data_IF_754700855847
#
_entry.id   IF_754700855847
#
_cell.length_a   1.000
_cell.length_b   1.000
_cell.length_c   1.000
_cell.angle_alpha   90.00
_cell.angle_beta   90.00
_cell.angle_gamma   90.00
#
_symmetry.space_group_name_H-M   'P 1'
#
loop_
_entity.id
_entity.type
_entity.pdbx_description
1 polymer ?
#
# COMPACT_ATOMS: atom_id res chain seq x y z
N UNK A 1 21.87 9.62 4.06
CA UNK A 1 21.66 8.66 5.46
C UNK A 1 21.57 7.18 5.44
N UNK A 2 22.47 6.71 6.21
CA UNK A 2 22.86 5.66 5.73
C UNK A 2 21.42 4.58 6.68
N UNK A 3 21.58 3.46 7.07
CA UNK A 3 20.67 2.45 7.81
C UNK A 3 20.87 2.38 8.63
N UNK A 4 20.25 2.86 9.82
CA UNK A 4 20.60 2.16 11.50
C UNK A 4 19.87 0.92 11.70
N UNK A 5 20.05 -0.12 11.77
CA UNK A 5 19.31 -1.52 12.14
C UNK A 5 19.06 -1.12 13.75
N UNK A 6 19.93 -0.76 14.79
CA UNK A 6 20.15 -0.66 16.18
C UNK A 6 18.69 0.36 16.48
N UNK A 7 18.65 1.65 15.64
CA UNK A 7 17.72 2.93 15.92
C UNK A 7 16.47 2.11 15.28
N UNK A 8 16.39 0.95 14.11
CA UNK A 8 14.96 0.32 13.78
C UNK A 8 14.51 -0.30 14.60
N UNK A 9 15.43 -1.25 15.53
CA UNK A 9 15.11 -2.33 16.30
C UNK A 9 14.32 -2.07 17.67
N UNK A 10 15.11 -0.35 18.01
CA UNK A 10 15.17 0.12 19.37
C UNK A 10 13.04 1.09 19.18
N UNK A 11 12.84 1.31 18.03
CA UNK A 11 11.69 1.59 17.36
C UNK A 11 10.40 0.93 17.15
N UNK A 12 10.95 -0.39 16.62
CA UNK A 12 10.01 -1.55 16.09
C UNK A 12 9.68 -2.13 17.30
N UNK A 13 10.74 -2.31 18.20
CA UNK A 13 10.72 -3.28 19.88
C UNK A 13 10.30 -4.70 18.90
N UNK A 14 10.83 -5.42 17.65
CA UNK A 14 9.92 -6.45 17.41
C UNK A 14 10.66 -8.08 18.57
N UNK A 15 11.31 -7.53 19.52
CA UNK A 15 11.39 -8.64 20.94
C UNK A 15 10.20 -8.39 21.66
N UNK A 16 9.84 -7.31 21.68
CA UNK A 16 8.34 -7.29 22.46
C UNK A 16 6.99 -7.42 22.28
N UNK A 17 7.20 -7.37 21.07
CA UNK A 17 5.68 -7.98 20.24
C UNK A 17 5.88 -9.60 20.10
N UNK A 18 4.67 -9.87 20.55
CA UNK A 18 4.02 -11.69 20.71
C UNK A 18 2.38 -11.20 20.67
N UNK A 19 2.45 -12.29 19.92
CA UNK A 19 0.85 -12.96 19.91
C UNK A 19 0.58 -12.71 18.21
N UNK A 20 -0.48 -12.92 17.88
CA UNK A 20 -1.19 -12.40 16.80
C UNK A 20 -1.55 -11.49 16.17
N UNK A 21 -0.76 -10.68 14.79
CA UNK A 21 -1.85 -9.46 14.22
C UNK A 21 -3.79 -9.91 13.96
N UNK A 22 -4.15 -9.20 14.78
CA UNK A 22 -5.46 -9.48 14.02
C UNK A 22 -6.09 -7.95 13.41
N UNK A 23 -6.77 -7.96 12.16
CA UNK A 23 -7.41 -7.40 11.79
C UNK A 23 -8.52 -6.44 12.79
N UNK A 24 -8.38 -4.92 12.63
CA UNK A 24 -9.49 -4.36 13.42
C UNK A 24 -11.06 -4.65 12.72
N UNK A 25 -11.70 -4.25 13.76
CA UNK A 25 -13.07 -4.22 13.06
C UNK A 25 -13.55 -3.09 12.26
N UNK A 26 -14.29 -3.59 11.05
CA UNK A 26 -14.48 -2.34 10.12
C UNK A 26 -14.79 -1.19 10.84
N UNK A 27 -15.54 -1.01 11.89
CA UNK A 27 -15.63 0.72 12.54
C UNK A 27 -14.59 1.09 13.27
N UNK A 28 -13.43 0.50 13.35
CA UNK A 28 -12.05 1.53 14.17
C UNK A 28 -11.12 1.36 12.52
N UNK A 29 -11.81 1.43 11.42
CA UNK A 29 -10.99 1.42 9.89
C UNK A 29 -11.16 2.90 9.81
N UNK A 30 -10.23 3.64 9.20
CA UNK A 30 -10.44 4.46 8.01
C UNK A 30 -10.51 4.48 6.97
N UNK A 31 -11.96 4.72 6.73
CA UNK A 31 -12.24 4.31 5.28
C UNK A 31 -12.16 5.77 4.45
N UNK A 32 -12.23 5.42 3.04
CA UNK A 32 -12.12 6.36 2.30
C UNK A 32 -13.69 6.92 2.06
N UNK A 33 -14.55 6.68 2.31
CA UNK A 33 -16.20 7.03 2.29
C UNK A 33 -16.51 8.36 3.23
N UNK A 34 -15.31 7.85 4.87
CA UNK A 34 -15.54 8.76 5.87
C UNK A 34 -14.65 10.10 5.37
N UNK A 35 -14.09 9.68 4.56
CA UNK A 35 -12.95 11.04 4.56
C UNK A 35 -12.91 12.10 3.82
N UNK A 36 -12.37 13.40 4.42
CA UNK A 36 -12.96 14.99 3.57
C UNK A 36 -12.40 14.61 2.64
N UNK A 37 -13.21 15.71 1.76
CA UNK A 37 -12.84 15.45 0.25
C UNK A 37 -11.31 16.34 0.22
N UNK A 38 -10.98 17.23 0.72
CA UNK A 38 -9.77 17.77 0.58
C UNK A 38 -9.40 17.12 2.47
N UNK A 39 -7.93 17.36 1.73
CA UNK A 39 -7.20 16.78 3.24
C UNK A 39 -5.65 16.71 2.83
N UNK A 40 -4.69 16.12 3.61
CA UNK A 40 -3.15 16.10 3.13
C UNK A 40 -3.00 15.12 1.88
N UNK A 41 -1.72 14.88 1.15
CA UNK A 41 -1.37 14.10 0.21
C UNK A 41 -1.72 12.79 0.71
N UNK A 42 -1.74 11.95 -0.66
CA UNK A 42 -2.01 10.79 -0.88
C UNK A 42 -0.67 10.25 -1.41
N UNK A 43 -0.74 8.60 -0.87
CA UNK A 43 0.89 8.17 -1.18
C UNK A 43 -0.21 6.48 -1.84
N UNK A 44 0.01 6.68 -3.20
CA UNK A 44 -0.93 5.67 -3.92
C UNK A 44 -0.46 4.23 -3.82
N UNK A 45 -1.39 3.07 -3.44
CA UNK A 45 -0.71 1.45 -3.59
C UNK A 45 -1.28 1.21 -4.99
N UNK A 46 -0.57 -0.13 -5.05
CA UNK A 46 -0.94 -0.72 -6.49
C UNK A 46 -2.26 -1.15 -6.60
N UNK A 47 -3.17 -1.67 -5.47
CA UNK A 47 -4.89 -1.74 -5.88
C UNK A 47 -5.56 -0.71 -6.52
N UNK A 48 -4.90 0.75 -6.22
CA UNK A 48 -5.48 2.09 -6.86
C UNK A 48 -5.68 1.87 -7.87
N UNK A 49 -4.06 1.82 -8.79
CA UNK A 49 -4.12 1.70 -10.20
C UNK A 49 -5.22 0.94 -10.72
N UNK A 50 -5.04 -0.39 -10.39
CA UNK A 50 -5.32 -1.78 -10.64
C UNK A 50 -6.99 -1.26 -11.00
N UNK A 51 -7.01 -0.98 -9.73
CA UNK A 51 -8.60 -0.75 -9.72
C UNK A 51 -9.28 0.51 -10.74
N UNK A 52 -8.45 1.94 -11.14
CA UNK A 52 -8.93 2.34 -12.16
C UNK A 52 -8.50 1.90 -13.32
N UNK A 53 -7.58 1.31 -13.69
CA UNK A 53 -7.43 0.80 -15.48
C UNK A 53 -8.25 -0.34 -14.98
N UNK A 54 -9.16 -1.05 -13.89
CA UNK A 54 -10.38 -1.64 -14.84
C UNK A 54 -11.37 -1.22 -14.62
N UNK A 55 -11.72 0.37 -13.93
CA UNK A 55 -12.80 0.76 -14.14
C UNK A 55 -14.15 0.55 -12.87
N UNK A 56 -13.37 -0.10 -11.63
CA UNK A 56 -14.10 -0.44 -10.01
C UNK A 56 -13.12 0.03 -9.02
N UNK A 57 -13.30 1.39 -9.25
CA UNK A 57 -12.88 2.26 -8.44
C UNK A 57 -13.96 2.76 -8.13
N UNK A 58 -13.95 2.91 -6.67
CA UNK A 58 -15.49 3.55 -5.78
C UNK A 58 -15.32 5.57 -6.06
N UNK A 59 -16.45 5.49 -5.74
CA UNK A 59 -16.54 6.93 -6.35
C UNK A 59 -15.87 8.14 -4.71
N UNK A 60 -16.22 7.45 -3.98
CA UNK A 60 -15.21 7.87 -2.46
C UNK A 60 -13.66 8.16 -3.21
N UNK A 61 -12.90 7.06 -3.63
CA UNK A 61 -11.59 6.68 -3.97
C UNK A 61 -11.83 7.82 -5.07
N UNK A 62 -12.77 7.85 -6.36
CA UNK A 62 -12.45 9.27 -7.07
C UNK A 62 -12.01 10.79 -6.98
N UNK A 63 -13.52 10.46 -6.12
CA UNK A 63 -13.64 12.01 -5.52
C UNK A 63 -11.81 12.31 -4.55
N UNK A 64 -11.30 11.32 -3.29
CA UNK A 64 -10.39 11.46 -3.60
C UNK A 64 -8.50 11.87 -4.46
N UNK A 65 -8.98 11.26 -5.22
CA UNK A 65 -7.97 10.98 -6.45
C UNK A 65 -8.01 12.79 -7.11
N UNK A 66 -9.39 13.09 -7.11
CA UNK A 66 -9.41 14.40 -8.29
C UNK A 66 -8.95 15.49 -7.53
N UNK A 67 -8.96 15.54 -6.14
CA UNK A 67 -8.71 16.95 -5.34
C UNK A 67 -7.95 17.19 -4.53
N UNK A 68 -7.09 15.53 -3.93
CA UNK A 68 -5.96 15.28 -3.37
C UNK A 68 -4.66 15.14 -3.87
N UNK A 69 -3.34 16.13 -3.47
CA UNK A 69 -2.61 15.82 -4.02
C UNK A 69 -1.51 14.20 -3.62
N UNK A 70 -1.44 13.67 -5.41
CA UNK A 70 -1.16 12.01 -5.08
C UNK A 70 0.40 12.01 -5.84
N UNK A 71 0.89 11.13 -4.46
CA UNK A 71 2.24 10.72 -4.70
C UNK A 71 2.16 9.24 -5.22
N UNK A 72 3.14 9.18 -6.24
CA UNK A 72 3.84 7.52 -6.51
C UNK A 72 4.62 7.23 -5.71
N UNK A 73 5.16 5.72 -6.14
CA UNK A 73 5.96 4.68 -5.57
C UNK A 73 6.72 4.22 -6.67
N UNK A 74 8.12 3.89 -7.06
CA UNK A 74 8.50 3.49 -7.94
C UNK A 74 8.34 1.73 -7.87
N UNK A 75 8.12 1.44 -6.17
CA UNK A 75 7.69 0.11 -6.05
C UNK A 75 6.42 -0.49 -6.66
N UNK A 76 5.10 0.45 -6.89
CA UNK A 76 4.13 0.49 -7.10
C UNK A 76 3.94 0.36 -8.85
N UNK A 77 5.20 0.80 -9.77
CA UNK A 77 5.47 1.36 -10.84
C UNK A 77 6.31 -0.07 -11.47
N UNK A 78 7.10 -0.99 -10.51
CA UNK A 78 7.61 -2.36 -10.95
C UNK A 78 6.41 -3.44 -10.95
N UNK A 79 5.80 -2.62 -9.45
CA UNK A 79 4.73 -4.13 -9.61
C UNK A 79 3.53 -3.59 -11.00
N UNK A 80 3.15 -2.57 -11.53
CA UNK A 80 2.69 -2.44 -12.27
C UNK A 80 3.11 -3.27 -13.83
N UNK A 81 4.40 -2.59 -14.27
CA UNK A 81 5.50 -3.28 -15.51
C UNK A 81 5.46 -4.74 -15.05
N UNK A 82 5.71 -5.34 -13.86
CA UNK A 82 5.50 -7.00 -13.56
C UNK A 82 3.91 -7.50 -14.13
N UNK A 83 3.33 -6.58 -14.23
CA UNK A 83 1.65 -7.37 -14.67
C UNK A 83 1.58 -8.28 -15.73
N UNK A 84 2.06 -9.13 -15.80
CA UNK A 84 2.51 -10.50 -16.67
C UNK A 84 2.22 -10.15 -17.57
N UNK A 85 3.48 -10.42 -19.04
CA UNK A 85 2.78 -10.76 -20.05
C UNK A 85 1.35 -12.08 -19.97
N UNK A 86 1.06 -12.28 -19.08
CA UNK A 86 0.02 -13.36 -19.25
C UNK A 86 -1.42 -12.38 -18.89
N UNK A 87 -1.62 -11.55 -18.51
CA UNK A 87 -2.62 -10.68 -18.64
C UNK A 87 -2.93 -9.54 -18.95
N UNK A 88 -1.40 -8.93 -19.20
CA UNK A 88 -0.95 -7.92 -20.54
C UNK A 88 -0.48 -8.30 -22.33
N UNK A 89 -1.81 -9.13 -22.50
CA UNK A 89 -1.23 -10.17 -23.76
C UNK A 89 -1.76 -9.26 -24.77
N UNK A 90 -2.86 -8.18 -24.23
CA UNK A 90 -3.30 -7.27 -25.29
C UNK A 90 -2.55 -6.13 -25.78
N UNK A 91 -2.36 -5.38 -26.68
CA UNK A 91 -1.81 -4.30 -27.43
C UNK A 91 -2.52 -3.23 -26.04
N UNK A 92 -3.49 -2.93 -26.16
CA UNK A 92 -5.07 -1.97 -25.52
C UNK A 92 -4.31 -1.71 -23.70
N UNK A 93 -4.17 -2.95 -23.03
CA UNK A 93 -3.79 -3.23 -22.11
C UNK A 93 -2.70 -2.13 -21.59
N UNK A 94 -1.41 -2.68 -22.29
CA UNK A 94 0.03 -2.12 -22.97
C UNK A 94 -0.37 -0.87 -22.95
N UNK A 95 -0.84 -0.49 -23.81
CA UNK A 95 -1.12 1.36 -23.95
C UNK A 95 -1.53 1.74 -22.73
N UNK A 96 -2.69 1.52 -22.45
CA UNK A 96 -3.03 2.05 -21.27
C UNK A 96 -2.44 2.05 -19.87
N UNK A 97 -1.84 0.92 -19.44
CA UNK A 97 -0.31 1.36 -18.62
C UNK A 97 0.97 2.25 -18.71
N UNK A 98 1.06 2.34 -20.28
CA UNK A 98 2.29 3.17 -20.18
C UNK A 98 1.24 4.72 -20.70
N UNK A 99 0.10 5.17 -20.95
CA UNK A 99 -0.27 6.29 -20.51
C UNK A 99 -0.53 6.62 -19.42
N UNK A 100 -1.21 5.88 -18.09
CA UNK A 100 -1.03 5.65 -17.04
C UNK A 100 0.86 6.27 -16.39
N UNK A 101 1.48 5.94 -16.93
CA UNK A 101 3.22 5.99 -16.28
C UNK A 101 3.39 7.41 -16.65
N UNK A 102 3.02 7.62 -17.76
CA UNK A 102 3.74 8.79 -18.75
C UNK A 102 2.66 10.13 -17.95
N UNK A 103 1.37 10.03 -17.31
CA UNK A 103 0.56 10.69 -16.63
C UNK A 103 1.24 11.13 -15.09
N UNK A 104 2.05 10.76 -14.92
CA UNK A 104 2.57 10.85 -13.20
C UNK A 104 3.58 11.59 -13.27
N UNK A 105 3.72 12.68 -12.94
CA UNK A 105 5.10 13.90 -13.00
C UNK A 105 5.87 13.22 -12.44
N UNK A 106 7.11 13.71 -12.80
CA UNK A 106 8.14 13.01 -12.16
C UNK A 106 8.11 13.55 -10.86
N UNK A 107 8.04 14.58 -10.42
CA UNK A 107 8.53 15.32 -8.89
C UNK A 107 7.37 14.73 -8.01
N UNK A 108 6.63 14.16 -7.99
CA UNK A 108 5.93 12.97 -7.67
C UNK A 108 6.04 11.37 -7.51
N UNK A 109 6.85 11.31 -8.31
CA UNK A 109 7.44 9.64 -8.18
C UNK A 109 8.82 9.55 -7.08
N UNK A 110 8.49 8.89 -6.79
CA UNK A 110 9.36 8.67 -5.02
C UNK A 110 9.96 7.22 -5.44
N UNK A 111 11.49 7.08 -5.00
CA UNK A 111 12.01 5.90 -4.93
C UNK A 111 12.84 5.52 -3.41
N UNK A 112 12.50 4.50 -2.89
CA UNK A 112 12.75 4.31 -1.47
C UNK A 112 14.02 4.52 -1.21
N UNK A 113 14.57 5.23 -0.25
CA UNK A 113 15.83 5.15 0.00
C UNK A 113 16.44 3.74 0.63
N UNK A 114 17.72 4.05 1.33
CA UNK A 114 18.95 3.13 1.89
C UNK A 114 17.99 2.58 2.99
N UNK A 115 17.48 3.90 4.00
CA UNK A 115 17.13 3.62 4.99
C UNK A 115 15.23 3.22 5.17
N UNK A 116 14.59 3.47 4.40
CA UNK A 116 13.26 2.92 4.02
C UNK A 116 13.61 1.50 3.38
N UNK A 117 14.44 1.04 3.10
CA UNK A 117 14.98 -0.60 2.56
C UNK A 117 15.09 -1.26 3.37
N UNK A 118 16.00 -0.95 4.46
CA UNK A 118 16.35 -1.63 5.82
C UNK A 118 15.25 -1.74 6.45
N UNK A 119 14.51 -0.44 6.98
CA UNK A 119 13.21 -0.90 7.79
C UNK A 119 12.08 -1.20 7.53
N UNK A 120 12.41 -1.54 5.75
CA UNK A 120 10.96 -2.69 5.50
C UNK A 120 11.31 -3.90 5.64
N UNK A 121 12.20 -4.45 5.77
CA UNK A 121 12.98 -5.32 5.82
C UNK A 121 12.64 -6.02 7.06
N UNK A 122 12.81 -5.05 8.07
CA UNK A 122 12.30 -5.38 9.44
C UNK A 122 10.81 -5.82 9.97
N UNK A 123 10.19 -4.57 9.26
CA UNK A 123 8.65 -4.08 9.60
C UNK A 123 8.42 -5.53 8.52
N UNK A 124 8.10 -5.81 7.22
CA UNK A 124 7.71 -7.07 6.84
C UNK A 124 8.50 -8.84 7.87
N UNK A 125 9.22 -8.48 8.10
CA UNK A 125 9.69 -9.66 8.86
C UNK A 125 8.94 -10.21 10.18
N UNK A 126 8.18 -8.44 10.73
CA UNK A 126 7.22 -8.77 11.65
C UNK A 126 6.29 -8.87 11.26
N UNK A 127 5.97 -8.52 10.53
CA UNK A 127 4.64 -8.98 9.46
C UNK A 127 4.59 -10.45 9.42
N UNK A 128 5.32 -11.16 9.01
CA UNK A 128 5.61 -12.05 8.84
C UNK A 128 5.21 -13.72 9.89
N UNK A 129 6.28 -12.49 11.09
CA UNK A 129 6.16 -13.64 12.17
C UNK A 129 4.55 -13.49 12.91
N UNK A 130 3.91 -12.56 12.74
CA UNK A 130 3.01 -11.83 13.41
C UNK A 130 1.64 -12.41 12.83
N UNK A 131 1.90 -12.37 11.60
CA UNK A 131 0.48 -12.42 10.90
C UNK A 131 0.04 -14.27 10.89
N UNK A 132 -1.07 -14.85 10.59
CA UNK A 132 -1.75 -16.24 10.53
C UNK A 132 -1.47 -16.36 8.99
N UNK A 133 -0.56 -15.66 8.21
CA UNK A 133 -0.77 -16.39 6.76
C UNK A 133 0.25 -17.44 6.50
N UNK A 134 -0.06 -18.19 5.08
CA UNK A 134 0.53 -19.01 4.98
C UNK A 134 1.97 -18.73 4.80
N UNK A 135 2.85 -19.80 5.28
CA UNK A 135 4.65 -19.34 5.66
C UNK A 135 5.02 -19.67 3.97
N UNK A 136 5.05 -18.78 2.60
CA UNK A 136 5.29 -19.23 1.47
C UNK A 136 6.44 -18.08 1.30
N UNK A 137 6.95 -18.03 0.32
CA UNK A 137 7.83 -17.61 -0.45
C UNK A 137 7.41 -15.87 -1.11
N UNK A 138 6.47 -15.90 -1.80
CA UNK A 138 5.35 -15.09 -1.99
C UNK A 138 4.73 -13.84 -1.46
N UNK A 139 4.60 -14.12 0.04
CA UNK A 139 4.18 -13.92 1.18
C UNK A 139 5.21 -12.47 1.65
N UNK A 140 6.40 -13.10 1.69
CA UNK A 140 7.47 -12.24 2.32
C UNK A 140 7.65 -11.12 1.07
N UNK A 141 7.55 -11.34 -0.44
CA UNK A 141 8.03 -10.39 -0.89
C UNK A 141 6.95 -9.41 -0.95
N UNK A 142 5.45 -9.57 -1.05
CA UNK A 142 4.59 -8.48 -0.74
C UNK A 142 4.58 -7.58 0.50
N UNK A 143 4.98 -8.46 1.42
CA UNK A 143 5.24 -7.93 2.70
C UNK A 143 5.88 -6.70 2.60
N UNK A 144 7.20 -6.82 1.72
CA UNK A 144 8.29 -5.91 1.57
C UNK A 144 8.07 -4.59 1.02
N UNK A 145 7.44 -5.05 -0.03
CA UNK A 145 6.46 -3.93 -1.26
C UNK A 145 5.89 -3.16 -0.61
N UNK A 146 4.56 -3.83 0.23
CA UNK A 146 3.56 -2.85 1.08
C UNK A 146 4.19 -1.87 2.48
N UNK A 147 5.63 -2.67 3.22
CA UNK A 147 6.52 -1.43 3.78
C UNK A 147 7.18 -0.23 3.47
N UNK A 148 7.03 -0.83 2.07
CA UNK A 148 8.38 0.20 1.61
C UNK A 148 7.47 1.38 0.89
N UNK A 149 5.88 1.34 0.27
CA UNK A 149 4.88 2.18 0.29
C UNK A 149 4.52 2.98 1.38
N UNK A 150 4.16 2.59 2.58
CA UNK A 150 3.51 2.58 3.39
C UNK A 150 5.09 3.58 4.05
N UNK A 151 6.05 3.35 4.29
CA UNK A 151 7.17 4.03 5.23
C UNK A 151 7.67 4.97 3.75
N UNK A 152 7.58 4.99 3.24
CA UNK A 152 7.74 6.60 1.69
C UNK A 152 6.45 7.75 2.13
N UNK A 153 5.58 6.67 2.17
CA UNK A 153 4.01 7.81 3.10
C UNK A 153 4.06 8.66 3.87
N UNK A 154 4.86 7.36 4.93
CA UNK A 154 5.05 8.24 6.66
C UNK A 154 6.20 9.21 6.41
N UNK A 155 6.92 9.09 5.71
CA UNK A 155 8.27 10.22 5.41
C UNK A 155 7.81 11.34 4.58
N UNK A 156 6.59 11.23 3.96
CA UNK A 156 6.16 12.67 3.39
C UNK A 156 5.07 13.07 3.58
N UNK A 157 4.78 12.34 5.22
CA UNK A 157 3.47 12.94 5.87
C UNK A 157 2.48 12.56 5.23
N UNK A 158 1.91 11.81 4.01
CA UNK A 158 1.14 11.41 3.10
C UNK A 158 0.24 10.14 3.92
N UNK A 159 -0.88 10.22 3.60
CA UNK A 159 -1.99 8.91 3.77
C UNK A 159 -1.96 7.85 2.43
N UNK A 160 -1.38 6.33 3.02
CA UNK A 160 -1.95 5.95 2.11
C UNK A 160 -2.76 4.86 1.57
N UNK A 161 -3.56 5.61 0.61
CA UNK A 161 -5.00 5.07 -0.29
C UNK A 161 -4.88 3.72 -0.79
N UNK A 162 -5.36 2.98 -0.37
CA UNK A 162 -4.94 1.21 -0.36
C UNK A 162 -6.61 0.32 -0.34
N UNK A 163 -6.61 -0.59 -1.46
CA UNK A 163 -7.66 -1.48 -1.17
C UNK A 163 -7.54 -2.83 -0.11
N UNK A 164 -5.95 -2.74 -0.01
CA UNK A 164 -5.32 -3.56 0.35
C UNK A 164 -5.41 -3.68 2.36
N UNK A 165 -6.72 -4.00 2.57
CA UNK A 165 -6.95 -3.74 4.25
C UNK A 165 -6.60 -4.17 5.01
N UNK A 166 -5.86 -5.69 4.98
CA UNK A 166 -5.57 -6.47 6.04
C UNK A 166 -3.84 -5.81 6.26
N UNK A 167 -3.31 -5.67 5.48
CA UNK A 167 -1.65 -5.95 4.99
C UNK A 167 -1.39 -4.53 5.73
N UNK A 168 -2.51 -3.49 5.34
CA UNK A 168 -1.98 -1.89 6.03
C UNK A 168 -2.83 -1.80 6.56
N UNK A 169 -3.36 -2.39 7.23
CA UNK A 169 -3.84 -2.08 8.64
C UNK A 169 -3.11 -2.74 9.82
N UNK A 170 -2.24 -4.25 9.67
CA UNK A 170 -0.96 -4.57 10.03
C UNK A 170 -0.07 -3.53 10.41
N UNK A 171 0.31 -3.11 9.12
CA UNK A 171 1.06 -2.05 9.05
C UNK A 171 0.84 -0.61 9.78
N UNK A 172 -0.12 -0.34 10.36
CA UNK A 172 -0.74 0.76 10.82
C UNK A 172 -0.62 0.67 12.05
N UNK A 173 -0.93 -0.91 12.59
CA UNK A 173 -0.71 -1.24 14.05
C UNK A 173 0.59 -1.70 14.60
N UNK A 174 1.66 -1.88 13.99
CA UNK A 174 3.51 -1.49 14.01
C UNK A 174 3.33 -0.50 14.06
N UNK A 175 3.13 0.88 13.09
CA UNK A 175 4.06 1.80 13.43
C UNK A 175 2.33 2.97 13.19
N UNK A 176 2.23 3.03 14.03
CA UNK A 176 1.16 4.08 14.46
C UNK A 176 0.96 5.85 13.94
N UNK A 177 2.40 5.73 13.57
CA UNK A 177 3.08 7.36 12.98
C UNK A 177 2.48 7.27 11.51
N UNK A 178 2.22 6.23 10.64
CA UNK A 178 1.90 6.06 9.35
C UNK A 178 0.61 6.25 9.59
N UNK A 179 -0.23 6.69 8.01
CA UNK A 179 -1.70 7.02 7.97
C UNK A 179 -2.17 6.13 6.60
N UNK A 180 -3.07 5.37 6.99
CA UNK A 180 -3.41 5.06 5.78
C UNK A 180 -5.26 5.24 5.73
N UNK A 181 -5.81 5.05 3.98
CA UNK A 181 -7.23 5.19 3.78
C UNK A 181 -7.36 4.08 2.63
N UNK A 182 -7.97 3.78 3.71
CA UNK A 182 -8.62 1.84 3.39
C UNK A 182 -9.91 2.42 2.28
N UNK A 183 -10.18 1.24 1.22
CA UNK A 183 -11.14 1.20 0.52
C UNK A 183 -11.98 -0.55 0.25
N UNK A 184 -12.87 -0.46 -0.16
CA UNK A 184 -13.52 -1.78 -0.42
C UNK A 184 -13.78 -1.79 -2.29
N UNK A 185 -12.73 -2.50 -2.81
CA UNK A 185 -12.52 -2.73 -3.64
C UNK A 185 -14.15 -3.52 -4.53
N UNK A 186 -14.31 -3.16 -5.73
CA UNK A 186 -15.87 -3.96 -6.00
C UNK A 186 -15.78 -5.56 -6.42
N UNK A 187 -14.32 -5.85 -6.49
CA UNK A 187 -14.23 -7.34 -6.68
C UNK A 187 -14.30 -8.21 -5.48
N UNK A 188 -13.67 -7.67 -4.05
CA UNK A 188 -14.11 -7.84 -3.10
C UNK A 188 -14.99 -8.22 -2.51
N UNK A 189 -15.81 -7.22 -2.70
CA UNK A 189 -17.39 -7.16 -2.19
C UNK A 189 -17.88 -8.69 -2.90
N UNK A 190 -17.88 -8.89 -4.38
CA UNK A 190 -18.92 -9.84 -4.83
C UNK A 190 -18.12 -11.52 -4.02
N UNK A 191 -17.43 -11.64 -3.72
CA UNK A 191 -16.48 -13.28 -3.03
C UNK A 191 -17.57 -13.09 -1.51
N UNK A 192 -17.96 -11.85 -0.67
CA UNK A 192 -18.43 -11.89 0.86
C UNK A 192 -19.61 -12.33 0.28
N UNK A 193 -20.36 -11.62 -0.65
CA UNK A 193 -21.86 -11.75 -0.68
C UNK A 193 -22.31 -13.18 -1.32
N UNK A 194 -21.43 -14.10 -1.80
CA UNK A 194 -21.32 -15.58 -2.34
C UNK A 194 -20.73 -16.78 -1.60
N UNK A 195 -20.61 -16.25 0.34
CA UNK A 195 -20.23 -17.02 1.03
C UNK A 195 -21.60 -16.93 2.00
#
# INVERSE_FOLDING_TARGET
MGFDLAETLRSLKPQKRQGTLERRVDDDLPWADDEPTIGGPLFLDTTVYLDVLQGRSPGAVDTLLTYRLCHHSAVCLSELTRLNPKHASTKTVLETIEATLDDIPEHRLHTPDVAIWGQAGVLAGLLFRLSNLPKGEGHQRRFVNDALVFLQARQLGASVLTGNIRDFDYLSQLVPTGRIILYRSPAASRRLASG
#
